data_IF_210182952171
#
_entry.id   IF_210182952171
#
_cell.length_a   1.000
_cell.length_b   1.000
_cell.length_c   1.000
_cell.angle_alpha   90.00
_cell.angle_beta   90.00
_cell.angle_gamma   90.00
#
_symmetry.space_group_name_H-M   'P 1'
#
loop_
_entity.id
_entity.type
_entity.pdbx_description
1 polymer ?
#
# COMPACT_ATOMS: atom_id res chain seq x y z
N UNK A 1 -10.31 -10.33 9.01
CA UNK A 1 -9.71 -11.02 8.16
C UNK A 1 -8.52 -10.18 7.04
N UNK A 2 -7.73 -10.42 6.78
CA UNK A 2 -6.79 -9.03 5.71
C UNK A 2 -7.98 -9.31 4.46
N UNK A 3 -8.22 -8.57 3.43
CA UNK A 3 -8.73 -7.99 2.52
C UNK A 3 -8.34 -9.58 1.36
N UNK A 4 -6.78 -9.57 0.99
CA UNK A 4 -6.55 -10.53 -0.04
C UNK A 4 -6.63 -12.36 0.42
N UNK A 5 -6.99 -12.00 1.82
CA UNK A 5 -7.62 -13.81 2.34
C UNK A 5 -8.90 -14.11 1.63
N UNK A 6 -9.86 -12.61 1.99
CA UNK A 6 -11.09 -13.20 1.50
C UNK A 6 -11.49 -13.14 0.12
N UNK A 7 -10.64 -12.69 -0.48
CA UNK A 7 -10.91 -12.48 -2.36
C UNK A 7 -10.18 -13.78 -2.79
N UNK A 8 -9.02 -14.37 -1.64
CA UNK A 8 -8.61 -16.01 -2.25
C UNK A 8 -9.95 -17.15 -1.79
N UNK A 9 -10.63 -16.92 -0.72
CA UNK A 9 -11.41 -17.80 -0.79
C UNK A 9 -12.84 -17.54 -1.67
N UNK A 10 -12.72 -16.39 -2.00
CA UNK A 10 -14.23 -16.32 -3.24
C UNK A 10 -13.28 -16.78 -4.54
N UNK A 11 -12.53 -16.94 -4.82
CA UNK A 11 -12.08 -16.90 -6.04
C UNK A 11 -12.23 -18.49 -6.64
N UNK A 12 -12.29 -19.74 -5.76
CA UNK A 12 -13.10 -20.86 -6.59
C UNK A 12 -14.71 -20.12 -6.99
N UNK A 13 -15.24 -19.85 -6.09
CA UNK A 13 -16.97 -19.47 -6.60
C UNK A 13 -16.97 -18.65 -7.26
N UNK A 14 -15.90 -17.54 -7.61
CA UNK A 14 -16.24 -16.43 -8.34
C UNK A 14 -15.95 -16.80 -10.27
N UNK A 15 -14.74 -18.24 -10.16
CA UNK A 15 -14.53 -18.56 -11.08
C UNK A 15 -15.78 -19.57 -11.51
N UNK A 16 -16.30 -20.50 -10.96
CA UNK A 16 -17.25 -21.29 -11.18
C UNK A 16 -18.69 -20.48 -11.14
N UNK A 17 -19.12 -19.25 -10.81
CA UNK A 17 -19.86 -18.71 -11.67
C UNK A 17 -19.28 -18.04 -13.14
N UNK A 18 -18.47 -17.71 -13.59
CA UNK A 18 -18.16 -17.53 -14.68
C UNK A 18 -18.18 -18.85 -15.94
N UNK A 19 -18.18 -20.00 -15.27
CA UNK A 19 -18.30 -21.29 -16.00
C UNK A 19 -19.66 -21.86 -15.82
N UNK A 20 -20.11 -20.99 -14.84
CA UNK A 20 -21.87 -22.42 -14.74
C UNK A 20 -23.35 -21.28 -14.90
N UNK A 21 -22.73 -20.00 -15.22
CA UNK A 21 -23.76 -18.94 -14.71
C UNK A 21 -23.65 -17.97 -15.89
N UNK A 22 -22.65 -17.55 -16.28
CA UNK A 22 -22.35 -16.22 -17.23
C UNK A 22 -20.93 -16.19 -17.58
N UNK A 23 -20.62 -16.58 -19.02
CA UNK A 23 -19.21 -16.95 -19.40
C UNK A 23 -18.97 -16.18 -20.05
N UNK A 24 -19.62 -14.39 -20.09
CA UNK A 24 -19.06 -13.31 -20.45
C UNK A 24 -18.18 -13.00 -19.27
N UNK A 25 -18.70 -13.23 -18.05
CA UNK A 25 -17.99 -12.12 -17.10
C UNK A 25 -16.33 -12.63 -17.10
N UNK A 26 -16.32 -14.12 -17.12
CA UNK A 26 -14.58 -13.68 -17.56
C UNK A 26 -13.91 -12.98 -18.45
N UNK A 27 -14.37 -12.26 -19.68
CA UNK A 27 -14.26 -11.51 -20.27
C UNK A 27 -13.83 -10.03 -19.69
N UNK A 28 -14.41 -9.84 -18.77
CA UNK A 28 -14.80 -8.61 -17.94
C UNK A 28 -14.28 -8.38 -16.95
N UNK A 29 -13.70 -9.56 -16.30
CA UNK A 29 -12.81 -9.82 -15.31
C UNK A 29 -11.38 -9.40 -15.55
N UNK A 30 -11.22 -9.65 -17.22
CA UNK A 30 -9.66 -9.33 -18.15
C UNK A 30 -9.53 -8.07 -17.86
N UNK A 31 -10.80 -7.08 -18.18
CA UNK A 31 -10.95 -5.52 -18.64
C UNK A 31 -10.44 -4.35 -17.17
N UNK A 32 -9.51 -4.33 -17.63
CA UNK A 32 -8.97 -3.33 -15.90
C UNK A 32 -10.19 -2.62 -15.60
N UNK A 33 -10.84 -1.70 -16.40
CA UNK A 33 -11.78 -0.76 -16.47
C UNK A 33 -12.89 -0.91 -15.44
N UNK A 34 -13.41 -2.50 -16.08
CA UNK A 34 -14.83 -2.67 -15.08
C UNK A 34 -14.07 -3.73 -13.84
N UNK A 35 -12.84 -3.57 -13.65
CA UNK A 35 -12.36 -4.24 -12.26
C UNK A 35 -11.96 -3.09 -11.54
N UNK A 36 -11.77 -1.89 -12.00
CA UNK A 36 -11.72 -0.43 -11.41
C UNK A 36 -13.08 -0.13 -10.81
N UNK A 37 -14.01 -0.54 -11.62
CA UNK A 37 -15.72 0.13 -11.06
C UNK A 37 -16.03 -1.31 -9.98
N UNK A 38 -15.86 -2.19 -10.45
CA UNK A 38 -16.92 -3.39 -9.59
C UNK A 38 -16.13 -3.31 -8.35
N UNK A 39 -14.69 -3.39 -8.29
CA UNK A 39 -13.93 -4.01 -7.28
C UNK A 39 -13.01 -2.63 -6.53
N UNK A 40 -12.33 -1.78 -7.16
CA UNK A 40 -11.84 -0.73 -7.01
C UNK A 40 -10.36 -0.83 -7.30
N UNK A 41 -10.04 -1.77 -8.02
CA UNK A 41 -8.63 -2.07 -8.34
C UNK A 41 -8.24 -1.93 -9.72
N UNK A 42 -7.07 -1.40 -9.76
CA UNK A 42 -6.34 -0.48 -10.84
C UNK A 42 -5.93 -1.41 -12.21
N UNK A 43 -5.75 -2.74 -12.01
CA UNK A 43 -5.99 -4.09 -12.32
C UNK A 43 -6.74 -5.05 -12.99
N UNK A 44 -6.61 -5.91 -13.96
CA UNK A 44 -7.57 -6.75 -14.07
C UNK A 44 -7.65 -7.95 -13.16
N UNK A 45 -9.09 -8.22 -12.87
CA UNK A 45 -9.28 -9.25 -11.81
C UNK A 45 -8.73 -10.60 -11.91
N UNK A 46 -8.62 -10.92 -13.44
CA UNK A 46 -7.67 -12.00 -13.97
C UNK A 46 -6.94 -11.52 -15.30
N UNK A 47 -5.97 -12.35 -15.35
CA UNK A 47 -5.53 -12.25 -16.55
C UNK A 47 -4.92 -14.05 -17.01
N UNK A 48 -4.45 -13.93 -18.31
CA UNK A 48 -4.71 -15.32 -18.95
C UNK A 48 -2.68 -15.73 -18.68
N UNK A 49 -2.41 -16.48 -17.97
CA UNK A 49 -1.08 -16.60 -17.56
C UNK A 49 0.17 -16.63 -18.79
N UNK A 50 -0.28 -16.56 -19.93
CA UNK A 50 0.23 -16.48 -20.92
C UNK A 50 0.75 -14.90 -22.06
N UNK A 51 -0.27 -14.03 -21.16
CA UNK A 51 -1.18 -12.70 -21.34
C UNK A 51 0.10 -11.57 -20.13
N UNK A 52 0.56 -12.70 -19.33
CA UNK A 52 1.17 -11.77 -18.34
C UNK A 52 2.56 -11.61 -18.45
N UNK A 53 3.41 -10.39 -18.73
CA UNK A 53 4.16 -10.06 -19.09
C UNK A 53 5.83 -10.41 -17.69
N UNK A 54 6.54 -10.31 -17.90
CA UNK A 54 7.49 -10.42 -16.87
C UNK A 54 7.57 -9.77 -16.38
N UNK A 55 7.59 -8.51 -16.12
CA UNK A 55 7.31 -6.65 -15.10
C UNK A 55 5.92 -6.78 -14.39
N UNK A 56 5.04 -7.80 -14.96
CA UNK A 56 3.41 -7.22 -13.87
C UNK A 56 3.21 -8.85 -13.46
N UNK A 57 4.13 -9.91 -13.45
CA UNK A 57 4.03 -11.11 -12.86
C UNK A 57 4.22 -10.67 -10.97
N UNK A 58 4.33 -9.88 -10.48
CA UNK A 58 4.47 -9.65 -9.10
C UNK A 58 2.98 -9.09 -8.56
N UNK A 59 1.95 -8.46 -9.93
CA UNK A 59 1.05 -7.79 -9.28
C UNK A 59 -0.45 -9.11 -9.25
N UNK A 60 0.20 -10.64 -9.86
CA UNK A 60 -0.85 -11.43 -9.56
C UNK A 60 -0.02 -12.68 -8.96
N UNK A 61 -1.01 -13.39 -8.49
CA UNK A 61 -0.88 -14.25 -7.57
C UNK A 61 -0.67 -15.81 -7.99
N UNK A 62 0.78 -16.40 -7.79
CA UNK A 62 1.08 -17.52 -8.49
C UNK A 62 0.46 -18.39 -8.73
N UNK A 63 -0.82 -18.32 -8.14
CA UNK A 63 -1.85 -19.86 -7.96
C UNK A 63 -2.17 -19.84 -9.23
N UNK A 64 -2.32 -20.55 -9.98
CA UNK A 64 -3.22 -20.76 -11.40
C UNK A 64 -4.36 -21.18 -11.26
N UNK A 65 -5.29 -20.58 -12.35
CA UNK A 65 -7.09 -21.40 -12.25
C UNK A 65 -7.38 -21.36 -13.59
N UNK A 66 -7.89 -22.54 -13.51
CA UNK A 66 -8.59 -23.40 -14.87
C UNK A 66 -9.85 -22.89 -14.77
N UNK A 67 -10.40 -21.42 -16.22
CA UNK A 67 -11.42 -21.10 -16.27
C UNK A 67 -12.00 -20.97 -17.48
N UNK A 68 -13.10 -21.73 -18.01
CA UNK A 68 -13.60 -22.13 -19.47
C UNK A 68 -12.47 -22.85 -20.44
N UNK A 69 -11.31 -23.22 -19.90
CA UNK A 69 -10.00 -23.73 -20.34
C UNK A 69 -8.71 -23.40 -20.63
N UNK A 70 -9.09 -21.97 -20.22
CA UNK A 70 -7.96 -21.22 -20.18
C UNK A 70 -7.50 -20.74 -18.69
N UNK A 71 -6.21 -20.90 -18.18
CA UNK A 71 -5.33 -20.69 -17.20
C UNK A 71 -5.20 -19.08 -17.26
N UNK A 72 -5.88 -18.74 -16.20
CA UNK A 72 -5.78 -17.25 -15.75
C UNK A 72 -5.27 -17.44 -14.40
N UNK A 73 -4.49 -16.19 -13.81
CA UNK A 73 -4.16 -15.24 -12.16
C UNK A 73 -4.90 -14.46 -12.23
N UNK A 74 -5.15 -14.54 -10.89
CA UNK A 74 -5.86 -13.41 -10.01
C UNK A 74 -5.00 -12.56 -9.73
N UNK A 75 -5.25 -11.29 -9.63
CA UNK A 75 -4.47 -10.00 -9.11
C UNK A 75 -4.15 -10.22 -7.68
N UNK A 76 -2.66 -9.75 -7.38
CA UNK A 76 -2.80 -9.87 -5.67
C UNK A 76 -2.77 -8.09 -5.57
N UNK A 77 -3.32 -7.22 -6.06
CA UNK A 77 -3.45 -5.94 -6.35
C UNK A 77 -4.15 -5.04 -4.79
N UNK A 78 -5.04 -6.09 -3.86
CA UNK A 78 -6.19 -5.82 -3.23
C UNK A 78 -5.37 -4.98 -2.07
N UNK A 79 -5.97 -4.07 -1.96
CA UNK A 79 -5.50 -3.27 -0.63
C UNK A 79 -7.12 -3.18 0.24
N UNK A 80 -6.90 -2.88 1.56
CA UNK A 80 -8.17 -2.07 2.22
C UNK A 80 -7.80 -0.80 3.01
N UNK A 81 -6.89 0.19 2.44
CA UNK A 81 -6.92 1.17 3.31
C UNK A 81 -8.48 1.70 3.63
N UNK A 82 -8.57 2.49 4.93
CA UNK A 82 -9.65 3.25 5.10
C UNK A 82 -10.87 3.81 4.38
N UNK A 83 -9.86 4.11 2.77
CA UNK A 83 -10.48 5.20 1.65
C UNK A 83 -11.09 4.19 0.46
N UNK A 84 -10.64 2.81 0.98
CA UNK A 84 -10.65 1.64 -0.48
C UNK A 84 -11.90 0.85 -0.15
N UNK A 85 -13.04 0.92 -0.95
CA UNK A 85 -14.20 0.68 -1.07
C UNK A 85 -13.85 -1.17 -1.73
N UNK A 86 -12.55 -1.64 -1.61
CA UNK A 86 -12.72 -2.85 -1.81
C UNK A 86 -13.68 -3.98 -1.68
N UNK A 87 -13.42 -3.99 -0.51
CA UNK A 87 -14.46 -4.78 0.47
C UNK A 87 -15.85 -4.69 0.33
N UNK A 88 -15.75 -3.41 0.62
CA UNK A 88 -17.40 -3.58 0.60
C UNK A 88 -18.22 -3.71 -1.13
N UNK A 89 -17.45 -3.54 -1.99
CA UNK A 89 -17.70 -3.76 -3.81
C UNK A 89 -17.24 -5.24 -3.90
N UNK A 90 -16.29 -6.10 -3.45
CA UNK A 90 -16.41 -7.45 -3.24
C UNK A 90 -17.75 -8.01 -2.86
N UNK A 91 -17.88 -7.66 -1.63
CA UNK A 91 -19.28 -8.38 -0.68
C UNK A 91 -20.71 -8.13 -1.89
N UNK A 92 -20.99 -6.66 -2.14
CA UNK A 92 -21.86 -6.29 -3.39
C UNK A 92 -21.71 -7.03 -4.42
N UNK A 93 -20.61 -7.62 -5.21
CA UNK A 93 -20.00 -8.17 -6.39
C UNK A 93 -20.79 -9.49 -6.26
N UNK A 94 -20.89 -10.10 -4.99
CA UNK A 94 -20.55 -11.68 -4.42
C UNK A 94 -22.19 -11.61 -4.18
N UNK A 95 -22.72 -10.70 -3.81
CA UNK A 95 -24.47 -10.47 -3.13
C UNK A 95 -25.48 -10.71 -4.47
N UNK A 96 -24.74 -9.72 -5.42
CA UNK A 96 -25.86 -9.28 -6.41
C UNK A 96 -25.65 -10.72 -7.10
N UNK A 97 -24.53 -11.09 -7.45
CA UNK A 97 -24.70 -12.52 -8.28
C UNK A 97 -24.91 -13.74 -7.59
N UNK A 98 -25.51 -13.31 -6.60
CA UNK A 98 -25.89 -14.72 -5.77
C UNK A 98 -24.51 -15.83 -5.62
N UNK A 99 -23.32 -15.52 -5.50
CA UNK A 99 -22.19 -16.47 -5.70
C UNK A 99 -22.11 -16.50 -4.07
N UNK A 100 -22.30 -17.44 -3.56
CA UNK A 100 -22.27 -18.66 -1.97
C UNK A 100 -20.69 -18.39 -2.22
N UNK A 101 -20.28 -17.98 -1.01
CA UNK A 101 -18.49 -18.23 -0.49
C UNK A 101 -18.41 -18.60 0.75
N UNK A 102 -17.79 -19.96 0.89
CA UNK A 102 -18.25 -21.17 1.91
C UNK A 102 -17.70 -19.98 3.41
N UNK A 103 -18.77 -20.37 3.99
CA UNK A 103 -17.95 -19.79 5.38
C UNK A 103 -16.74 -20.50 6.37
N UNK A 104 -15.79 -20.49 6.66
CA UNK A 104 -14.90 -20.81 7.33
C UNK A 104 -15.29 -20.87 8.33
N UNK A 105 -15.22 -21.54 9.49
CA UNK A 105 -15.22 -21.25 10.93
C UNK A 105 -14.00 -19.99 11.64
N UNK A 106 -14.44 -19.79 11.99
CA UNK A 106 -13.62 -18.88 13.17
C UNK A 106 -12.99 -19.76 14.11
N UNK A 107 -12.12 -20.69 13.60
CA UNK A 107 -10.77 -21.62 14.71
C UNK A 107 -9.28 -21.26 14.30
N UNK A 108 -8.91 -19.93 15.31
CA UNK A 108 -7.58 -20.12 15.59
C UNK A 108 -7.05 -21.32 16.22
N UNK A 109 -7.11 -22.33 15.56
CA UNK A 109 -5.80 -23.92 15.70
C UNK A 109 -5.57 -24.67 14.68
N UNK A 110 -4.31 -24.72 14.27
CA UNK A 110 -3.78 -25.32 13.38
C UNK A 110 -3.65 -26.50 12.76
N UNK A 111 -3.50 -26.26 11.32
CA UNK A 111 -2.96 -27.73 10.73
C UNK A 111 -4.03 -28.83 10.28
N UNK A 112 -3.99 -29.34 8.62
CA UNK A 112 -3.05 -30.06 7.58
C UNK A 112 -3.06 -29.14 6.65
N UNK A 113 -2.00 -29.29 5.64
CA UNK A 113 -1.87 -29.41 4.78
C UNK A 113 -1.30 -30.42 3.86
N UNK A 114 -1.78 -31.09 2.93
CA UNK A 114 -1.48 -32.27 2.38
C UNK A 114 -0.56 -31.79 0.69
N UNK A 115 0.87 -32.18 0.91
CA UNK A 115 1.91 -32.49 0.02
C UNK A 115 1.83 -31.79 -0.94
N UNK A 116 1.95 -30.12 -1.21
CA UNK A 116 2.86 -29.50 -1.69
C UNK A 116 4.65 -29.65 -1.59
N UNK A 117 5.31 -30.02 -2.63
CA UNK A 117 6.92 -29.62 -2.20
C UNK A 117 6.87 -28.56 -1.03
N UNK A 118 7.97 -29.06 -0.13
CA UNK A 118 7.87 -27.97 0.22
C UNK A 118 8.64 -26.75 -0.04
N UNK A 119 7.32 -25.74 -0.41
CA UNK A 119 8.10 -24.43 -0.76
C UNK A 119 9.03 -24.01 0.57
N UNK A 120 10.10 -23.65 0.95
CA UNK A 120 11.11 -22.86 1.80
C UNK A 120 10.11 -21.90 2.32
N UNK A 121 9.46 -20.93 3.04
CA UNK A 121 8.69 -19.95 3.88
C UNK A 121 9.65 -19.12 3.34
N UNK A 122 9.16 -18.28 1.87
CA UNK A 122 9.90 -17.51 1.91
C UNK A 122 9.59 -15.65 2.93
N UNK A 123 9.10 -15.93 4.37
CA UNK A 123 9.38 -15.41 5.21
C UNK A 123 9.78 -15.91 6.51
N UNK A 124 10.97 -15.58 7.09
CA UNK A 124 11.28 -16.03 8.71
C UNK A 124 9.84 -15.49 9.45
N UNK A 125 9.71 -16.74 10.39
CA UNK A 125 8.39 -16.17 10.64
C UNK A 125 8.54 -15.17 11.92
N UNK A 126 7.64 -13.78 11.79
CA UNK A 126 8.37 -13.01 13.08
C UNK A 126 9.64 -12.51 12.58
N UNK A 127 9.86 -12.46 11.68
CA UNK A 127 11.56 -11.95 10.99
C UNK A 127 11.25 -10.34 10.50
N UNK A 128 11.92 -9.35 10.74
CA UNK A 128 12.20 -8.20 10.12
C UNK A 128 11.83 -8.55 8.79
N UNK A 129 10.64 -7.14 8.70
CA UNK A 129 9.88 -7.30 6.89
C UNK A 129 11.18 -6.14 6.39
N UNK A 130 11.46 -6.55 5.83
CA UNK A 130 12.81 -5.72 4.51
C UNK A 130 12.27 -4.58 4.05
N UNK A 131 10.72 -4.22 3.79
CA UNK A 131 9.97 -2.95 3.59
C UNK A 131 10.35 -1.75 4.29
N UNK A 132 10.46 -2.53 6.08
CA UNK A 132 10.76 -1.39 6.90
C UNK A 132 11.95 -0.70 6.34
N UNK A 133 13.35 -1.40 6.55
CA UNK A 133 14.42 -0.83 6.05
C UNK A 133 14.32 0.07 4.71
N UNK A 134 13.00 -0.72 3.27
CA UNK A 134 13.04 -0.10 2.34
C UNK A 134 12.40 1.56 2.75
N UNK A 135 11.24 1.69 3.50
CA UNK A 135 10.94 2.74 3.33
C UNK A 135 11.61 3.58 4.18
N UNK A 136 12.22 3.17 5.48
CA UNK A 136 13.28 4.27 6.25
C UNK A 136 14.48 4.64 5.32
N UNK A 137 14.59 4.17 4.12
CA UNK A 137 15.76 4.50 3.19
C UNK A 137 14.90 5.70 2.55
N UNK A 138 13.68 5.54 2.13
CA UNK A 138 12.65 6.58 1.28
C UNK A 138 12.27 7.96 2.43
N UNK A 139 12.30 7.65 3.45
CA UNK A 139 12.37 8.86 4.45
C UNK A 139 13.82 9.51 4.45
N UNK A 140 14.43 8.60 4.94
CA UNK A 140 15.94 9.71 5.21
C UNK A 140 16.30 10.39 3.53
N UNK A 141 15.90 10.15 2.30
CA UNK A 141 15.55 10.64 1.49
C UNK A 141 15.05 12.10 1.12
N UNK A 142 14.10 11.92 1.23
CA UNK A 142 13.06 13.01 1.72
C UNK A 142 13.06 13.61 2.83
N UNK A 143 13.70 13.21 3.86
CA UNK A 143 14.43 14.71 4.77
C UNK A 143 15.53 14.81 4.46
N UNK A 144 16.11 14.50 3.65
CA UNK A 144 17.93 15.66 2.99
C UNK A 144 17.99 16.09 1.92
N UNK A 145 16.55 16.48 1.48
CA UNK A 145 16.43 16.51 -0.45
C UNK A 145 16.13 18.18 0.05
N UNK A 146 16.69 18.86 -0.48
CA UNK A 146 17.16 20.35 -0.78
C UNK A 146 18.18 20.73 0.30
N UNK A 147 18.31 22.22 0.68
CA UNK A 147 18.76 22.77 1.66
C UNK A 147 18.54 23.40 2.68
N UNK A 148 17.44 23.48 2.83
CA UNK A 148 16.11 23.82 3.72
C UNK A 148 16.80 23.27 5.42
N UNK A 149 16.93 24.28 6.16
CA UNK A 149 17.28 23.81 7.68
C UNK A 149 16.32 24.70 8.52
N UNK A 150 15.77 23.77 9.65
CA UNK A 150 15.21 24.42 10.50
C UNK A 150 15.40 24.13 11.87
N UNK A 151 14.71 24.75 13.02
CA UNK A 151 15.24 24.26 14.45
C UNK A 151 13.60 24.16 14.91
N UNK A 152 14.08 24.46 16.54
CA UNK A 152 12.72 24.07 17.40
C UNK A 152 12.32 25.46 17.39
N UNK A 153 12.70 26.59 17.43
CA UNK A 153 12.01 28.07 17.31
C UNK A 153 11.11 28.31 16.12
N UNK A 154 11.77 27.82 15.40
CA UNK A 154 11.25 27.68 13.90
C UNK A 154 9.52 26.57 13.93
N UNK A 155 9.91 25.81 14.26
CA UNK A 155 8.87 24.78 14.94
C UNK A 155 7.42 25.62 15.88
N UNK A 156 8.43 26.16 17.00
CA UNK A 156 7.61 26.76 17.71
C UNK A 156 6.79 27.97 16.96
N UNK A 157 7.29 28.79 15.97
CA UNK A 157 6.64 29.78 15.56
C UNK A 157 5.36 29.00 14.52
N UNK A 158 5.58 27.81 13.82
CA UNK A 158 4.46 26.97 13.26
C UNK A 158 3.64 26.72 14.40
N UNK A 159 4.08 26.43 15.43
CA UNK A 159 2.62 25.65 16.42
C UNK A 159 1.75 27.48 16.69
N UNK A 160 2.82 28.56 16.60
CA UNK A 160 1.81 29.90 17.05
C UNK A 160 0.70 30.13 16.06
N UNK A 161 1.90 30.20 14.39
CA UNK A 161 0.82 30.55 13.83
C UNK A 161 -0.96 29.49 13.90
N UNK A 162 -0.92 28.13 13.98
CA UNK A 162 -2.11 27.43 13.88
C UNK A 162 -2.75 27.83 15.64
N UNK A 163 -1.98 28.61 16.41
CA UNK A 163 -3.21 28.75 17.23
C UNK A 163 -2.98 28.25 18.53
N UNK A 164 -1.87 27.47 18.53
CA UNK A 164 -1.32 26.55 19.42
C UNK A 164 -1.95 25.47 19.63
N UNK A 165 -2.96 25.07 18.36
CA UNK A 165 -3.90 23.74 18.41
C UNK A 165 -3.34 23.10 17.03
N UNK A 166 -4.43 22.18 17.10
CA UNK A 166 -4.67 21.09 16.04
C UNK A 166 -4.79 21.85 14.70
N UNK A 167 -4.26 21.55 13.48
CA UNK A 167 -4.39 22.27 12.21
C UNK A 167 -5.28 21.63 11.34
N UNK A 168 -5.92 20.31 11.96
CA UNK A 168 -7.16 19.29 11.58
C UNK A 168 -7.91 19.75 12.23
N UNK A 169 -8.15 19.62 13.80
CA UNK A 169 -9.05 19.61 14.43
C UNK A 169 -9.70 21.11 15.59
N UNK A 170 -8.50 21.51 15.41
CA UNK A 170 -8.46 23.03 16.23
C UNK A 170 -8.35 22.17 17.88
N UNK A 171 -8.04 21.22 18.04
CA UNK A 171 -7.54 20.85 19.36
C UNK A 171 -6.63 21.88 20.18
N UNK A 172 -6.81 22.00 21.58
CA UNK A 172 -5.47 22.10 21.86
C UNK A 172 -5.10 21.05 23.33
N UNK A 173 -4.38 20.50 22.76
CA UNK A 173 -4.05 18.84 23.20
C UNK A 173 -2.44 19.23 23.00
N UNK A 174 -1.97 17.41 23.54
CA UNK A 174 -0.55 17.71 22.88
C UNK A 174 -0.43 17.39 21.80
N UNK A 175 0.55 18.33 20.72
CA UNK A 175 0.87 18.34 20.18
C UNK A 175 1.83 17.75 19.14
N UNK A 176 2.31 17.06 18.36
CA UNK A 176 3.45 16.51 17.69
C UNK A 176 2.94 17.24 15.86
N UNK A 177 4.61 17.05 15.52
CA UNK A 177 4.53 17.12 14.31
C UNK A 177 4.09 16.66 13.32
N UNK A 178 3.68 16.79 12.23
CA UNK A 178 2.98 15.92 11.50
C UNK A 178 3.14 16.46 9.69
N UNK A 179 3.62 15.65 8.88
CA UNK A 179 3.84 16.06 7.77
C UNK A 179 2.56 15.85 6.71
N UNK A 180 2.34 17.53 6.61
CA UNK A 180 1.08 17.52 5.42
C UNK A 180 0.96 16.59 4.18
N UNK A 181 1.98 16.78 3.09
CA UNK A 181 1.96 15.65 2.21
C UNK A 181 3.10 14.74 2.93
N UNK A 182 2.76 13.38 2.91
CA UNK A 182 3.29 12.03 3.92
C UNK A 182 4.60 11.77 2.75
N UNK A 183 5.08 11.43 3.94
CA UNK A 183 6.81 11.16 4.04
C UNK A 183 7.10 9.74 3.46
N UNK A 184 6.82 9.37 2.11
CA UNK A 184 6.79 7.77 1.53
C UNK A 184 7.01 7.96 0.23
N UNK A 185 6.91 7.02 -1.03
CA UNK A 185 7.15 6.57 -1.95
C UNK A 185 5.93 7.05 -3.14
N UNK A 186 4.88 7.18 -2.58
CA UNK A 186 3.61 7.63 -3.37
C UNK A 186 3.86 8.95 -3.59
N UNK A 187 3.25 9.69 -2.45
CA UNK A 187 3.39 11.12 -2.19
C UNK A 187 4.65 12.09 -2.13
N UNK A 188 5.67 11.44 -1.59
CA UNK A 188 7.14 12.25 -2.03
C UNK A 188 7.07 13.39 -1.25
N UNK A 189 6.51 13.76 -0.13
CA UNK A 189 6.19 14.77 1.04
C UNK A 189 8.13 14.46 1.48
N UNK A 190 8.10 15.93 1.23
CA UNK A 190 9.97 16.19 2.49
C UNK A 190 9.52 16.18 3.43
N UNK A 191 10.36 16.58 4.57
CA UNK A 191 10.48 16.93 5.79
C UNK A 191 11.11 18.66 5.43
N UNK A 192 10.03 19.45 5.61
CA UNK A 192 10.62 20.82 4.87
C UNK A 192 9.08 21.51 6.00
N UNK A 193 9.77 22.46 5.86
CA UNK A 193 9.32 23.59 7.46
C UNK A 193 7.42 23.51 7.21
N UNK A 194 7.62 23.96 5.47
CA UNK A 194 6.33 24.46 4.78
C UNK A 194 5.11 23.10 4.58
N UNK A 195 5.44 22.05 4.54
CA UNK A 195 4.73 21.13 5.20
C UNK A 195 5.06 20.05 6.15
N UNK A 196 5.20 20.91 7.37
CA UNK A 196 4.82 20.42 8.99
C UNK A 196 3.87 21.27 9.07
N UNK A 197 3.26 20.83 9.62
CA UNK A 197 1.84 20.86 10.80
C UNK A 197 1.64 20.39 12.46
N UNK A 198 1.30 21.34 13.29
CA UNK A 198 0.73 20.74 14.53
C UNK A 198 -0.45 19.40 14.50
N UNK A 199 -0.56 18.78 14.80
CA UNK A 199 -1.25 17.87 14.74
C UNK A 199 -1.35 17.14 16.39
N UNK A 200 -2.78 16.52 16.61
CA UNK A 200 -3.02 16.15 17.95
C UNK A 200 -3.20 14.42 17.31
N UNK A 201 -2.27 14.07 18.41
CA UNK A 201 -2.20 11.99 18.27
C UNK A 201 -3.03 11.53 17.49
N UNK A 202 -4.57 11.98 17.58
CA UNK A 202 -5.70 10.96 17.21
C UNK A 202 -5.81 11.60 16.09
N UNK A 203 -5.57 12.96 15.17
CA UNK A 203 -5.47 13.47 14.10
C UNK A 203 -4.32 12.72 13.07
N UNK A 204 -3.12 12.69 13.67
CA UNK A 204 -2.26 12.23 12.65
C UNK A 204 -2.00 10.86 12.88
N UNK A 205 -2.67 10.02 13.70
CA UNK A 205 -2.86 8.63 13.53
C UNK A 205 -3.94 8.25 12.57
N UNK A 206 -5.49 8.80 12.43
CA UNK A 206 -6.38 8.75 11.24
C UNK A 206 -5.77 9.10 10.34
N UNK A 207 -5.59 10.35 10.09
CA UNK A 207 -4.63 11.05 8.50
C UNK A 207 -3.94 10.03 8.03
N UNK A 208 -2.51 9.61 8.75
CA UNK A 208 -1.62 8.35 8.10
C UNK A 208 -1.10 8.86 6.84
N UNK A 209 -1.26 7.98 6.18
CA UNK A 209 -0.93 8.33 4.94
C UNK A 209 -1.96 8.59 3.58
N UNK A 210 -2.90 9.58 4.39
CA UNK A 210 -3.83 10.21 3.05
C UNK A 210 -3.55 11.51 3.33
N UNK A 211 -4.02 12.00 1.94
CA UNK A 211 -3.51 13.42 1.46
C UNK A 211 -4.63 14.33 2.45
N UNK A 212 -4.12 15.22 2.78
CA UNK A 212 -4.54 16.13 3.80
C UNK A 212 -5.93 16.76 3.49
N UNK A 213 -6.04 17.18 1.99
CA UNK A 213 -7.63 17.07 1.63
C UNK A 213 -8.88 16.18 1.95
N UNK A 214 -7.95 15.10 1.52
CA UNK A 214 -8.74 13.95 1.82
C UNK A 214 -9.17 13.71 3.12
N UNK A 215 -8.61 14.22 3.80
CA UNK A 215 -8.67 13.59 5.11
C UNK A 215 -9.55 14.77 5.90
N UNK A 216 -9.99 15.82 5.60
CA UNK A 216 -10.28 17.71 6.01
C UNK A 216 -11.62 17.34 5.29
N UNK A 217 -11.55 16.60 4.01
CA UNK A 217 -12.91 16.64 3.03
C UNK A 217 -13.48 17.56 2.84
N UNK A 218 -14.48 18.37 3.60
CA UNK A 218 -15.40 19.41 2.98
C UNK A 218 -14.87 20.62 4.09
N UNK A 219 -14.00 20.54 4.84
CA UNK A 219 -13.32 21.54 5.70
C UNK A 219 -12.06 22.90 5.22
N UNK A 220 -12.91 23.53 4.12
CA UNK A 220 -12.25 24.02 3.23
C UNK A 220 -11.21 25.16 4.10
N UNK A 221 -11.83 25.95 5.27
CA UNK A 221 -11.30 26.60 5.82
C UNK A 221 -9.85 26.00 6.28
N UNK A 222 -10.01 25.33 7.05
CA UNK A 222 -8.40 24.30 7.57
C UNK A 222 -7.62 24.17 6.43
N UNK A 223 -8.40 23.84 5.30
CA UNK A 223 -7.67 23.33 4.25
C UNK A 223 -7.12 24.32 3.39
N UNK A 224 -7.47 25.60 3.45
CA UNK A 224 -7.04 26.95 3.42
C UNK A 224 -5.90 27.41 4.15
N UNK A 225 -6.17 27.18 5.16
CA UNK A 225 -5.06 27.52 6.43
C UNK A 225 -3.93 26.73 5.68
N UNK A 226 -3.42 25.70 5.90
CA UNK A 226 -2.99 24.69 5.52
C UNK A 226 -2.23 24.80 4.26
N UNK A 227 -2.97 25.06 3.03
CA UNK A 227 -2.06 25.62 2.17
C UNK A 227 -1.59 27.05 2.04
N UNK A 228 -2.30 27.79 3.01
CA UNK A 228 -1.64 29.23 3.11
C UNK A 228 -0.45 28.89 3.83
N UNK A 229 -0.20 28.13 5.13
CA UNK A 229 1.39 27.96 5.38
C UNK A 229 2.07 27.05 4.49
N UNK A 230 1.66 26.08 3.49
CA UNK A 230 2.65 26.03 2.36
C UNK A 230 3.40 27.09 1.62
N UNK A 231 2.11 27.54 1.10
CA UNK A 231 2.86 29.00 0.37
C UNK A 231 3.39 29.89 1.17
N UNK A 232 3.07 30.48 2.57
CA UNK A 232 3.83 31.02 3.00
C UNK A 232 5.97 30.51 3.32
N UNK A 233 5.78 29.03 3.75
CA UNK A 233 6.87 28.38 3.63
C UNK A 233 7.68 28.65 1.67
N UNK A 234 7.07 28.70 0.93
CA UNK A 234 7.43 28.18 -0.08
C UNK A 234 7.26 27.00 -0.69
N UNK A 235 6.55 26.24 0.12
CA UNK A 235 6.30 24.52 0.04
C UNK A 235 5.59 23.93 -0.90
N UNK A 236 6.32 23.77 -2.42
CA UNK A 236 5.50 23.33 -3.47
C UNK A 236 6.01 21.97 -3.40
N UNK A 237 4.97 20.65 -3.55
CA UNK A 237 4.93 19.23 -3.26
C UNK A 237 5.65 18.89 -4.53
N UNK A 238 7.00 18.11 -4.50
CA UNK A 238 7.74 17.37 -5.89
C UNK A 238 7.12 15.79 -6.31
N UNK A 239 5.60 15.88 -5.46
CA UNK A 239 4.83 14.46 -6.15
C UNK A 239 4.10 14.90 -7.34
N UNK A 240 4.44 14.96 -8.20
CA UNK A 240 4.26 15.37 -9.81
C UNK A 240 5.39 14.75 -10.65
N UNK A 241 6.72 14.58 -10.22
CA UNK A 241 8.02 14.93 -10.36
C UNK A 241 8.26 13.08 -11.09
N UNK A 242 7.80 12.83 -12.39
CA UNK A 242 8.16 11.29 -12.80
C UNK A 242 9.48 10.53 -12.47
N UNK A 243 10.39 11.56 -12.81
CA UNK A 243 12.17 11.29 -12.56
C UNK A 243 12.24 11.06 -11.35
N UNK A 244 11.41 12.10 -10.36
CA UNK A 244 12.35 11.55 -9.07
C UNK A 244 11.78 10.12 -8.34
N UNK A 245 10.48 9.97 -8.86
CA UNK A 245 9.61 9.20 -7.98
C UNK A 245 10.07 8.33 -8.73
N UNK A 246 10.80 7.59 -10.51
CA UNK A 246 11.35 6.74 -10.61
C UNK A 246 12.76 6.06 -9.66
N UNK A 247 13.42 7.26 -9.53
CA UNK A 247 14.69 7.77 -8.61
C UNK A 247 14.58 6.69 -7.40
N UNK A 248 13.47 7.39 -6.57
CA UNK A 248 12.91 6.59 -5.28
C UNK A 248 12.31 5.12 -5.51
N UNK A 249 11.70 4.90 -6.23
CA UNK A 249 11.57 3.72 -6.79
C UNK A 249 12.68 2.88 -6.67
N UNK A 250 13.92 3.19 -7.73
CA UNK A 250 15.08 2.68 -7.69
C UNK A 250 15.55 2.16 -6.57
N UNK A 251 15.82 3.57 -5.23
CA UNK A 251 16.64 3.56 -4.37
C UNK A 251 16.33 2.29 -3.35
N UNK A 252 14.60 2.46 -3.33
CA UNK A 252 13.97 1.57 -2.47
C UNK A 252 14.11 -0.01 -2.65
N UNK A 253 14.11 -0.40 -4.23
CA UNK A 253 14.82 -1.76 -4.84
C UNK A 253 15.74 -1.63 -4.21
N UNK A 254 17.02 -0.90 -4.34
CA UNK A 254 18.27 -0.97 -3.94
C UNK A 254 18.44 -2.03 -2.65
N UNK A 255 18.00 -1.16 -1.72
CA UNK A 255 18.10 -1.97 -0.22
C UNK A 255 17.24 -3.09 -0.35
N UNK A 256 16.46 -3.91 -1.25
CA UNK A 256 16.31 -5.37 -1.21
C UNK A 256 17.69 -6.15 -1.65
N UNK A 257 17.85 -5.46 -2.94
CA UNK A 257 18.79 -5.79 -3.85
C UNK A 257 20.40 -6.32 -3.06
N UNK A 258 20.22 -5.19 -2.23
CA UNK A 258 21.50 -5.18 -0.86
C UNK A 258 21.60 -6.52 -0.05
N UNK A 259 20.31 -6.16 0.33
CA UNK A 259 19.99 -7.24 1.84
C UNK A 259 20.25 -8.47 0.85
N UNK A 260 19.62 -9.11 -0.34
CA UNK A 260 19.67 -10.21 -0.96
C UNK A 260 20.95 -11.20 -1.21
N UNK A 261 21.73 -9.98 -1.46
CA UNK A 261 23.20 -10.28 -2.01
C UNK A 261 23.99 -10.29 -0.97
N UNK A 262 24.14 -9.75 0.53
CA UNK A 262 24.45 -10.03 1.50
C UNK A 262 24.59 -11.50 2.04
N UNK A 263 22.81 -11.34 2.11
CA UNK A 263 22.34 -13.12 2.60
C UNK A 263 23.16 -14.26 1.64
N UNK A 264 23.42 -13.92 0.34
CA UNK A 264 23.54 -14.96 -0.29
C UNK A 264 25.31 -15.28 -0.09
N UNK A 265 25.79 -13.86 0.25
CA UNK A 265 27.37 -14.03 0.42
C UNK A 265 27.33 -14.68 1.70
N UNK A 266 26.33 -14.83 2.88
CA UNK A 266 26.70 -15.38 4.26
C UNK A 266 26.69 -16.62 3.84
N UNK A 267 25.42 -17.20 3.57
CA UNK A 267 24.90 -18.79 3.07
C UNK A 267 25.89 -19.05 2.45
N UNK A 268 26.42 -18.53 1.38
CA UNK A 268 27.92 -19.81 0.43
C UNK A 268 29.15 -19.92 1.65
N UNK A 269 29.53 -18.61 2.31
CA UNK A 269 30.33 -19.18 3.51
C UNK A 269 30.07 -20.55 4.24
N UNK A 270 29.00 -20.11 4.71
CA UNK A 270 28.03 -21.47 5.99
C UNK A 270 28.70 -22.90 5.32
N UNK A 271 28.21 -22.57 3.61
CA UNK A 271 28.10 -24.19 3.29
C UNK A 271 29.20 -24.53 3.12
N UNK A 272 30.53 -23.74 2.74
CA UNK A 272 32.01 -24.01 2.43
C UNK A 272 32.44 -24.90 3.82
N UNK A 273 31.68 -24.05 4.82
CA UNK A 273 32.47 -24.46 5.89
C UNK A 273 31.67 -25.75 6.73
N UNK A 274 30.68 -26.18 6.08
CA UNK A 274 30.06 -27.75 6.18
C UNK A 274 30.67 -28.58 5.99
N UNK A 275 31.48 -28.36 4.90
CA UNK A 275 31.88 -29.39 3.85
C UNK A 275 33.15 -29.79 3.93
N UNK A 276 34.23 -29.01 5.35
CA UNK A 276 35.04 -29.38 5.74
C UNK A 276 35.37 -30.12 6.94
#
# INVERSE_FOLDING_TARGET
MKIGQIVRNSIPAILEYCETQDRAEIARLQDPRYSKETFDINYPFCKPVEAIGETERVRYWTREHVVCGVAVRVTSQWFNPPTSNSLQLLNQYLEQRKIEVPLLPNTSTEIETTAGFPRAARGRFKGNAIGNAQNALVRNILSRLGEEHFNEADWHEVVREFGNACAYCGAQTDLVMDHVIPINKQSLGEHRIGNLVPSCRTCNAKKGQHDFRDFLGKDQGRINAIQAHMAKHSYDSIGNNRQLREIIDLAHQDVRILADHYVAIINAMQDQQRDT
#
